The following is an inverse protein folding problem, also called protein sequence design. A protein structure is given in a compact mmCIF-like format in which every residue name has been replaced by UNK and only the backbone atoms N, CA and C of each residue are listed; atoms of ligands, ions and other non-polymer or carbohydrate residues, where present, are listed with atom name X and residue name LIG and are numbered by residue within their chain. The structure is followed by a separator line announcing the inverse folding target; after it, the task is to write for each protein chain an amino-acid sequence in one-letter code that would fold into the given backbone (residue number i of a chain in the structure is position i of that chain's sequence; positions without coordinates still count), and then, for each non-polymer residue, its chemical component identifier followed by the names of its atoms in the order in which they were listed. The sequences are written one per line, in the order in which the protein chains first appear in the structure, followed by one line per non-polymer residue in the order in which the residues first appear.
data_IF_399564500157
#
_entry.id   IF_399564500157
#
_cell.length_a   1.000
_cell.length_b   1.000
_cell.length_c   1.000
_cell.angle_alpha   90.00
_cell.angle_beta   90.00
_cell.angle_gamma   90.00
#
_symmetry.space_group_name_H-M   'P 1'
#
loop_
_entity.id
_entity.type
_entity.pdbx_description
1 polymer ?
#
# COMPACT_ATOMS: atom_id res chain seq x y z
N UNK A 1 -3.51 -33.38 -12.70
CA UNK A 1 -2.39 -32.58 -11.77
C UNK A 1 -1.55 -31.28 -11.93
N UNK A 2 -1.14 -30.95 -12.85
CA UNK A 2 -0.17 -30.06 -13.54
C UNK A 2 -1.11 -29.00 -13.28
N UNK A 3 -2.29 -29.27 -14.05
CA UNK A 3 -3.22 -28.36 -13.92
C UNK A 3 -3.57 -27.30 -12.74
N UNK A 4 -4.04 -28.56 -11.80
CA UNK A 4 -4.98 -27.95 -10.61
C UNK A 4 -3.56 -27.34 -9.85
N UNK A 5 -1.94 -27.07 -9.94
CA UNK A 5 -1.34 -26.99 -9.59
C UNK A 5 -0.95 -25.83 -9.94
N UNK A 6 -1.00 -25.59 -11.23
CA UNK A 6 -1.11 -24.13 -11.99
C UNK A 6 -2.22 -23.41 -11.53
N UNK A 7 -3.58 -23.38 -11.33
CA UNK A 7 -4.34 -22.91 -10.61
C UNK A 7 -4.34 -22.23 -9.14
N UNK A 8 -3.42 -23.40 -8.55
CA UNK A 8 -3.23 -22.98 -7.11
C UNK A 8 -2.30 -21.94 -7.20
N UNK A 9 -1.28 -21.57 -8.25
CA UNK A 9 -0.52 -20.43 -7.93
C UNK A 9 -1.09 -19.26 -8.04
N UNK A 10 -2.25 -19.21 -9.44
CA UNK A 10 -2.50 -18.10 -9.96
C UNK A 10 -3.41 -17.59 -8.87
N UNK A 11 -4.08 -18.73 -8.13
CA UNK A 11 -5.07 -17.93 -7.09
C UNK A 11 -4.31 -17.20 -5.92
N UNK A 12 -3.03 -18.04 -5.59
CA UNK A 12 -2.38 -17.60 -4.69
C UNK A 12 -1.75 -16.30 -4.68
N UNK A 13 -1.13 -16.15 -6.40
CA UNK A 13 -0.34 -15.25 -6.63
C UNK A 13 -1.81 -13.59 -6.38
N UNK A 14 -2.97 -14.07 -7.22
CA UNK A 14 -3.46 -12.87 -6.92
C UNK A 14 -4.34 -12.71 -5.40
N UNK A 15 -4.57 -13.50 -4.37
CA UNK A 15 -4.17 -12.75 -3.32
C UNK A 15 -2.94 -12.18 -2.58
N UNK A 16 -2.23 -12.76 -3.16
CA UNK A 16 -0.88 -12.15 -2.32
C UNK A 16 -1.24 -10.52 -2.77
N UNK A 17 -1.25 -10.42 -3.98
CA UNK A 17 -1.34 -8.89 -4.19
C UNK A 17 -2.39 -8.19 -3.93
N UNK A 18 -3.61 -8.58 -3.75
CA UNK A 18 -4.64 -7.90 -2.97
C UNK A 18 -4.23 -7.50 -1.45
N UNK A 19 -3.91 -8.98 -0.58
CA UNK A 19 -3.06 -8.54 0.97
C UNK A 19 -2.60 -7.79 0.93
N UNK A 20 -1.07 -7.40 -0.01
CA UNK A 20 0.09 -6.50 -0.47
C UNK A 20 -0.81 -5.28 -0.72
N UNK A 21 -1.62 -4.97 -1.67
CA UNK A 21 -2.15 -3.56 -1.85
C UNK A 21 -2.90 -3.14 -0.70
N UNK A 22 -4.03 -4.27 0.11
CA UNK A 22 -4.81 -4.03 1.48
C UNK A 22 -3.49 -3.25 2.57
N UNK A 23 -1.95 -3.47 2.60
CA UNK A 23 -1.82 -3.86 3.82
C UNK A 23 -0.71 -2.51 3.39
N UNK A 24 -0.53 -1.76 2.04
CA UNK A 24 -0.20 -0.85 1.79
C UNK A 24 -1.05 0.36 2.14
N UNK A 25 -2.53 -0.12 1.98
CA UNK A 25 -3.64 1.23 2.44
C UNK A 25 -3.46 1.26 3.39
N UNK A 26 -3.26 0.06 4.54
CA UNK A 26 -3.47 0.60 5.79
C UNK A 26 -2.09 1.07 6.43
N UNK A 27 -0.84 0.96 6.32
CA UNK A 27 -0.12 1.85 6.66
C UNK A 27 0.29 2.68 5.96
N UNK A 28 -0.94 3.25 4.82
CA UNK A 28 -0.63 4.09 4.43
C UNK A 28 -1.75 5.17 5.18
N UNK A 29 -2.58 4.80 5.86
CA UNK A 29 -3.38 5.53 6.77
C UNK A 29 -2.89 5.51 7.93
N UNK A 30 -2.32 4.30 8.54
CA UNK A 30 -1.20 4.48 10.15
C UNK A 30 -0.31 5.83 10.01
N UNK A 31 0.41 5.85 9.13
CA UNK A 31 1.44 6.27 8.94
C UNK A 31 1.13 8.37 8.57
N UNK A 32 -0.14 8.21 7.88
CA UNK A 32 -0.88 9.15 7.90
C UNK A 32 -1.16 9.72 9.54
N UNK A 33 -1.45 8.66 10.15
CA UNK A 33 -2.28 8.90 11.40
C UNK A 33 -1.34 9.73 12.39
N UNK A 34 -0.42 8.89 12.50
CA UNK A 34 0.76 9.36 13.05
C UNK A 34 1.48 10.79 12.54
N UNK A 35 1.63 11.08 11.47
CA UNK A 35 1.84 12.55 10.91
C UNK A 35 1.02 13.32 11.77
N UNK A 36 -0.16 13.21 11.06
CA UNK A 36 -1.08 14.42 11.70
C UNK A 36 -0.78 14.19 13.65
N UNK A 37 -0.65 13.05 14.44
CA UNK A 37 -0.79 13.49 15.65
C UNK A 37 0.53 14.37 15.58
N UNK A 38 1.94 14.08 15.08
CA UNK A 38 3.18 15.23 15.27
C UNK A 38 2.80 16.89 15.12
N UNK A 39 2.02 16.22 14.19
CA UNK A 39 1.59 17.97 13.41
C UNK A 39 1.02 18.55 14.61
N UNK A 40 0.12 18.10 15.10
CA UNK A 40 -0.46 18.64 16.52
C UNK A 40 -0.38 18.84 17.51
N UNK A 41 0.96 17.96 18.02
CA UNK A 41 1.24 18.13 19.08
C UNK A 41 2.87 19.13 18.80
N UNK A 42 2.66 19.28 17.77
CA UNK A 42 4.53 20.12 17.83
C UNK A 42 6.21 19.35 17.90
N UNK A 43 5.54 18.38 17.22
CA UNK A 43 6.93 17.19 16.71
C UNK A 43 7.60 17.64 16.27
N UNK A 44 9.02 16.82 15.72
CA UNK A 44 9.83 17.03 15.05
C UNK A 44 9.85 17.25 13.75
N UNK A 45 10.03 18.76 13.13
CA UNK A 45 9.57 18.77 11.49
C UNK A 45 10.02 18.12 10.55
N UNK A 46 11.32 17.58 10.67
CA UNK A 46 12.08 15.97 10.06
C UNK A 46 11.50 14.38 10.61
N UNK A 47 10.41 14.46 11.53
CA UNK A 47 10.60 13.35 11.40
C UNK A 47 8.85 13.26 10.75
N UNK A 48 8.22 14.71 10.59
CA UNK A 48 6.84 14.87 10.71
C UNK A 48 7.11 14.89 8.69
N UNK A 49 8.28 15.16 8.15
CA UNK A 49 8.30 15.18 6.55
C UNK A 49 8.91 13.97 6.27
N UNK A 50 9.57 13.17 7.32
CA UNK A 50 9.48 11.67 6.70
C UNK A 50 8.11 11.02 6.51
N UNK A 51 7.95 11.01 7.59
CA UNK A 51 5.87 10.28 8.05
C UNK A 51 5.70 10.75 6.66
N UNK A 52 5.39 12.36 6.37
CA UNK A 52 4.60 12.92 5.08
C UNK A 52 4.81 11.79 3.63
N UNK A 53 6.17 12.26 3.18
CA UNK A 53 6.56 11.49 2.22
C UNK A 53 6.28 10.01 2.20
N UNK A 54 6.32 8.81 3.44
CA UNK A 54 6.51 7.62 3.37
C UNK A 54 5.12 7.41 3.34
N UNK A 55 3.83 8.03 4.18
CA UNK A 55 2.23 7.95 3.78
C UNK A 55 1.65 8.37 1.92
N UNK A 56 2.94 9.08 1.57
CA UNK A 56 2.66 9.71 -0.09
C UNK A 56 2.95 8.09 -0.27
N UNK A 57 4.12 7.41 -0.75
CA UNK A 57 4.82 6.17 -1.02
C UNK A 57 3.62 5.38 -1.25
N UNK A 58 3.62 4.75 0.27
CA UNK A 58 2.50 4.19 0.24
C UNK A 58 1.34 4.42 -0.42
N UNK A 59 0.43 5.04 -0.35
CA UNK A 59 -0.28 5.25 -0.80
C UNK A 59 -0.25 5.50 -2.71
N UNK A 60 0.47 5.73 -2.74
CA UNK A 60 1.15 5.73 -4.62
C UNK A 60 0.69 4.50 -4.98
N UNK A 61 1.95 3.77 -3.93
CA UNK A 61 2.27 2.19 -4.24
C UNK A 61 0.64 1.09 -4.27
N UNK A 62 -0.30 1.24 -3.43
CA UNK A 62 -1.47 0.84 -3.14
C UNK A 62 -2.26 1.18 -4.81
N UNK A 63 -2.25 2.35 -5.12
CA UNK A 63 -3.10 2.55 -6.68
C UNK A 63 -2.21 1.71 -7.50
N UNK A 64 -0.86 1.59 -7.68
CA UNK A 64 -0.13 1.26 -8.91
C UNK A 64 -1.40 -0.12 -9.32
N UNK A 65 -1.29 -1.04 -8.40
CA UNK A 65 -2.05 -1.87 -8.91
C UNK A 65 -3.31 -1.30 -9.83
N UNK A 66 -4.14 -0.72 -8.90
CA UNK A 66 -5.32 -0.75 -9.28
C UNK A 66 -4.98 0.21 -11.00
N UNK A 67 -4.50 1.15 -11.10
CA UNK A 67 -3.54 1.62 -12.60
C UNK A 67 -3.47 0.33 -13.82
N UNK A 68 -3.44 -0.55 -13.16
CA UNK A 68 -2.82 -1.34 -14.31
C UNK A 68 -3.84 -1.89 -14.54
N UNK A 69 -4.89 -2.32 -14.07
CA UNK A 69 -6.28 -3.19 -14.17
C UNK A 69 -6.79 -2.49 -15.34
N UNK A 70 -6.88 -1.09 -14.73
CA UNK A 70 -7.71 -0.19 -15.88
C UNK A 70 -7.07 0.07 -17.36
N UNK A 71 -5.96 -0.55 -17.80
CA UNK A 71 -5.35 0.05 -18.99
C UNK A 71 -6.25 -0.25 -19.83
N UNK A 72 -6.68 0.03 -20.66
CA UNK A 72 -7.49 -0.83 -21.81
C UNK A 72 -7.16 -1.10 -22.78
N UNK A 73 -6.39 -1.04 -23.44
CA UNK A 73 -6.12 -1.68 -24.32
C UNK A 73 -6.06 -1.31 -25.11
#
# INVERSE_FOLDING_TARGET
MKQSKQDSADVQAGQAEHAVRDWLETQARVTGYWRDLLVSSGGDDALIAVLDAHASFLGAAARMGEGSFHRPQ
#
